data_IF_245978735057
#
_entry.id   IF_245978735057
#
_cell.length_a   1.000
_cell.length_b   1.000
_cell.length_c   1.000
_cell.angle_alpha   90.00
_cell.angle_beta   90.00
_cell.angle_gamma   90.00
#
_symmetry.space_group_name_H-M   'P 1'
#
loop_
_entity.id
_entity.type
_entity.pdbx_description
1 polymer ?
#
# COMPACT_ATOMS: atom_id res chain seq x y z
N UNK A 1 -96.99 55.61 4.09
CA UNK A 1 -95.26 54.64 4.21
C UNK A 1 -94.80 55.01 5.39
N UNK A 2 -94.37 54.28 6.17
CA UNK A 2 -93.38 54.13 7.51
C UNK A 2 -92.20 54.58 7.35
N UNK A 3 -92.12 55.52 8.14
CA UNK A 3 -91.68 55.79 9.56
C UNK A 3 -90.12 55.58 9.71
N UNK A 4 -89.44 56.34 10.66
CA UNK A 4 -88.94 56.39 11.77
C UNK A 4 -87.16 55.29 11.93
N UNK A 5 -86.34 56.27 12.00
CA UNK A 5 -85.55 57.37 12.79
C UNK A 5 -84.40 56.38 13.56
N UNK A 6 -83.22 57.18 13.81
CA UNK A 6 -82.31 57.68 14.87
C UNK A 6 -81.78 56.47 15.82
N UNK A 7 -80.54 55.94 15.96
CA UNK A 7 -80.41 55.67 17.26
C UNK A 7 -78.47 55.06 17.40
N UNK A 8 -78.29 56.42 17.95
CA UNK A 8 -76.60 56.73 18.62
C UNK A 8 -76.29 55.51 19.77
N UNK A 9 -75.03 55.17 19.52
CA UNK A 9 -74.30 54.76 20.88
C UNK A 9 -73.05 54.02 20.89
N UNK A 10 -72.29 54.42 20.91
CA UNK A 10 -70.90 54.62 21.94
C UNK A 10 -70.66 53.86 22.85
N UNK A 11 -69.45 53.72 23.37
CA UNK A 11 -68.66 52.93 23.59
C UNK A 11 -68.83 51.35 24.38
N UNK A 12 -67.73 50.95 24.14
CA UNK A 12 -67.15 49.89 25.74
C UNK A 12 -65.98 49.34 25.60
N UNK A 13 -64.92 49.99 26.30
CA UNK A 13 -62.87 49.49 26.74
C UNK A 13 -63.83 47.81 27.45
N UNK A 14 -63.36 46.52 27.22
CA UNK A 14 -63.44 45.60 28.02
C UNK A 14 -62.12 44.59 28.57
N UNK A 15 -61.33 45.38 28.86
CA UNK A 15 -60.02 44.35 29.90
C UNK A 15 -60.73 43.44 30.27
N UNK A 16 -60.72 41.69 30.22
CA UNK A 16 -60.28 40.91 31.26
C UNK A 16 -59.42 40.06 30.89
N UNK A 17 -58.61 39.50 31.65
CA UNK A 17 -58.29 37.66 31.92
C UNK A 17 -57.52 36.95 30.91
N UNK A 18 -56.25 37.20 31.60
CA UNK A 18 -55.16 35.98 31.30
C UNK A 18 -55.59 34.33 32.56
N UNK A 19 -55.57 33.06 32.55
CA UNK A 19 -54.03 32.67 31.66
C UNK A 19 -54.54 31.65 31.26
N UNK A 20 -53.52 30.88 30.37
CA UNK A 20 -53.43 29.45 29.93
C UNK A 20 -52.48 28.93 30.08
N UNK A 21 -51.49 28.31 29.99
CA UNK A 21 -50.71 27.09 29.78
C UNK A 21 -51.38 26.35 28.81
N UNK A 22 -50.78 25.77 27.50
CA UNK A 22 -50.55 24.47 26.95
C UNK A 22 -49.27 24.42 26.21
N UNK A 23 -48.45 23.78 26.73
CA UNK A 23 -47.56 22.97 26.45
C UNK A 23 -47.64 22.38 25.10
N UNK A 24 -47.44 22.17 23.81
CA UNK A 24 -47.42 21.89 22.55
C UNK A 24 -46.46 22.02 21.84
N UNK A 25 -44.71 22.07 22.19
CA UNK A 25 -43.90 22.41 21.45
C UNK A 25 -42.88 21.57 21.78
N UNK A 26 -43.10 19.95 21.43
CA UNK A 26 -42.68 18.90 21.12
C UNK A 26 -40.93 19.69 20.69
N UNK A 27 -39.94 20.00 21.59
CA UNK A 27 -38.34 20.04 21.48
C UNK A 27 -38.17 18.46 20.70
N UNK A 28 -37.67 18.22 19.46
CA UNK A 28 -37.63 17.18 18.77
C UNK A 28 -35.98 17.46 19.22
N UNK A 29 -35.63 16.70 20.63
CA UNK A 29 -34.02 16.92 20.53
C UNK A 29 -33.67 15.59 19.73
N UNK A 30 -33.47 16.06 18.60
CA UNK A 30 -32.99 15.09 17.98
C UNK A 30 -31.43 14.57 18.88
N UNK A 31 -31.69 13.43 19.64
CA UNK A 31 -30.90 12.49 19.55
C UNK A 31 -29.79 12.36 18.17
N UNK A 32 -29.00 12.65 17.94
CA UNK A 32 -28.20 12.18 16.87
C UNK A 32 -27.06 11.68 18.18
N UNK A 33 -27.47 10.19 17.62
CA UNK A 33 -26.53 9.17 18.03
C UNK A 33 -25.49 9.66 17.03
N UNK A 34 -24.76 10.36 18.01
CA UNK A 34 -23.00 9.97 17.08
C UNK A 34 -23.04 8.59 17.03
N UNK A 35 -22.76 8.17 15.69
CA UNK A 35 -22.40 7.14 15.25
C UNK A 35 -20.73 7.60 15.37
N UNK A 36 -20.77 6.06 16.72
CA UNK A 36 -19.49 5.77 17.23
C UNK A 36 -18.27 5.76 15.79
N UNK A 37 -17.28 6.85 15.92
CA UNK A 37 -16.52 7.02 14.61
C UNK A 37 -15.13 6.52 14.92
N UNK A 38 -14.54 6.06 13.58
CA UNK A 38 -13.40 5.48 13.81
C UNK A 38 -12.06 6.55 14.56
N UNK A 39 -12.71 7.50 14.31
CA UNK A 39 -11.99 8.50 15.07
C UNK A 39 -12.19 8.59 16.40
N UNK A 40 -12.98 8.45 17.35
CA UNK A 40 -13.01 8.49 18.35
C UNK A 40 -12.11 7.11 19.25
N UNK A 41 -12.50 6.18 18.38
CA UNK A 41 -11.55 4.66 18.97
C UNK A 41 -10.36 5.29 18.43
N UNK A 42 -9.98 5.77 17.90
CA UNK A 42 -8.59 6.34 17.23
C UNK A 42 -7.87 7.33 18.33
N UNK A 43 -8.80 8.06 18.83
CA UNK A 43 -7.94 9.13 19.93
C UNK A 43 -8.18 8.45 21.35
N UNK A 44 -8.99 7.66 21.45
CA UNK A 44 -8.60 6.44 23.02
C UNK A 44 -7.70 5.96 22.75
N UNK A 45 -7.78 5.08 21.66
CA UNK A 45 -6.18 4.49 21.39
C UNK A 45 -5.08 4.98 21.47
N UNK A 46 -4.49 6.00 21.01
CA UNK A 46 -3.56 7.17 21.31
C UNK A 46 -3.35 7.42 22.66
N UNK A 47 -4.50 8.19 23.77
CA UNK A 47 -4.68 8.17 24.71
C UNK A 47 -4.62 7.07 25.53
N UNK A 48 -4.57 5.90 24.95
CA UNK A 48 -3.77 4.55 25.86
C UNK A 48 -5.12 3.94 26.58
N UNK A 49 -6.42 4.27 26.46
CA UNK A 49 -7.68 3.67 26.92
C UNK A 49 -8.45 2.88 25.66
N UNK A 50 -7.68 1.83 25.69
CA UNK A 50 -7.94 0.40 24.68
C UNK A 50 -9.49 0.03 24.93
N UNK A 51 -9.97 0.24 26.09
CA UNK A 51 -11.58 -0.52 26.45
C UNK A 51 -12.47 0.25 25.62
N UNK A 52 -12.00 1.65 25.89
CA UNK A 52 -12.94 2.49 24.53
C UNK A 52 -12.44 2.57 23.40
N UNK A 53 -11.22 2.15 23.33
CA UNK A 53 -10.87 1.98 21.88
C UNK A 53 -11.54 0.56 20.97
N UNK A 54 -11.39 -0.19 21.82
CA UNK A 54 -12.21 -0.86 20.87
C UNK A 54 -13.71 -1.37 20.81
N UNK A 55 -14.38 -1.18 21.71
CA UNK A 55 -15.60 -0.72 22.09
C UNK A 55 -16.39 0.12 21.00
N UNK A 56 -15.46 1.16 20.66
CA UNK A 56 -15.99 2.52 19.79
C UNK A 56 -15.43 2.04 18.68
N UNK A 57 -14.51 0.96 18.28
CA UNK A 57 -14.22 0.60 16.92
C UNK A 57 -15.20 -0.33 16.67
N UNK A 58 -15.19 -1.65 17.65
CA UNK A 58 -16.46 -2.70 17.46
C UNK A 58 -18.24 -2.12 16.55
N UNK A 59 -18.52 -0.94 17.58
CA UNK A 59 -19.37 -0.25 17.05
C UNK A 59 -19.52 0.20 15.51
N UNK A 60 -18.28 1.00 15.17
CA UNK A 60 -18.07 1.54 14.29
C UNK A 60 -18.25 0.55 13.03
N UNK A 61 -17.28 -0.69 13.51
CA UNK A 61 -16.99 -1.65 12.80
C UNK A 61 -18.70 -2.68 12.26
N UNK A 62 -19.43 -2.62 13.26
CA UNK A 62 -21.04 -3.20 12.85
C UNK A 62 -21.66 -1.83 12.06
N UNK A 63 -21.59 -0.91 12.33
CA UNK A 63 -21.95 0.53 11.21
C UNK A 63 -21.11 0.40 9.63
N UNK A 64 -20.47 -0.71 9.57
CA UNK A 64 -19.82 -1.08 8.31
C UNK A 64 -18.04 -0.15 7.67
N UNK A 65 -17.61 0.36 9.12
CA UNK A 65 -16.50 1.25 8.85
C UNK A 65 -15.45 0.20 8.62
N UNK A 66 -14.79 -0.15 8.01
CA UNK A 66 -13.56 -0.92 7.46
C UNK A 66 -12.18 -0.79 7.80
N UNK A 67 -12.18 0.31 8.32
CA UNK A 67 -10.76 1.05 9.48
C UNK A 67 -11.24 0.77 10.62
N UNK A 68 -12.28 0.82 11.14
CA UNK A 68 -12.38 0.16 12.85
C UNK A 68 -12.37 -1.84 12.57
N UNK A 69 -12.82 -2.19 11.35
CA UNK A 69 -12.58 -3.60 11.26
C UNK A 69 -11.14 -3.70 11.10
N UNK A 70 -10.39 -3.15 10.57
CA UNK A 70 -9.28 -2.92 10.21
C UNK A 70 -7.95 -3.00 11.92
N UNK A 71 -8.47 -1.92 12.36
CA UNK A 71 -7.96 -1.29 14.18
C UNK A 71 -8.46 -2.93 14.70
N UNK A 72 -9.26 -3.28 14.90
CA UNK A 72 -10.02 -4.34 15.52
C UNK A 72 -8.74 -5.92 14.90
N UNK A 73 -8.71 -6.17 14.24
CA UNK A 73 -8.04 -7.35 13.63
C UNK A 73 -6.38 -6.96 13.86
N UNK A 74 -5.88 -5.85 13.34
CA UNK A 74 -4.59 -4.94 14.10
C UNK A 74 -4.72 -5.63 15.88
N UNK A 75 -5.35 -5.31 16.09
CA UNK A 75 -5.48 -5.37 18.28
C UNK A 75 -5.05 -7.02 18.27
N UNK A 76 -5.85 -7.93 17.73
CA UNK A 76 -6.29 -9.61 17.80
C UNK A 76 -4.71 -10.16 17.32
N UNK A 77 -3.75 -8.78 16.35
CA UNK A 77 -2.98 -9.52 15.77
C UNK A 77 -1.55 -9.34 16.87
N UNK A 78 -1.52 -8.59 17.59
CA UNK A 78 -0.54 -8.12 18.18
C UNK A 78 -1.31 -8.20 20.37
N UNK A 79 -2.13 -9.06 20.42
CA UNK A 79 -2.79 -9.08 21.54
C UNK A 79 -2.86 -7.86 22.20
N UNK A 80 -3.11 -6.48 21.80
CA UNK A 80 -3.03 -4.68 22.56
C UNK A 80 -4.57 -5.00 23.15
N UNK A 81 -4.94 -4.99 24.40
CA UNK A 81 -6.12 -4.68 25.06
C UNK A 81 -7.41 -6.43 24.69
N UNK A 82 -6.79 -6.63 23.96
CA UNK A 82 -7.49 -8.18 23.74
C UNK A 82 -6.46 -9.07 23.64
N UNK A 83 -6.82 -10.53 24.46
CA UNK A 83 -5.91 -11.32 23.91
C UNK A 83 -5.38 -11.97 22.59
N UNK A 84 -4.01 -12.02 22.11
CA UNK A 84 -4.01 -12.12 20.99
C UNK A 84 -4.33 -13.55 20.03
N UNK A 85 -4.93 -13.50 19.26
CA UNK A 85 -5.49 -14.25 18.56
C UNK A 85 -5.54 -13.99 16.89
N UNK A 86 -4.43 -14.56 15.97
CA UNK A 86 -4.21 -14.57 14.87
C UNK A 86 -5.49 -14.35 13.75
N UNK A 87 -5.98 -15.58 14.35
CA UNK A 87 -7.47 -16.22 13.64
C UNK A 87 -8.40 -15.04 13.70
N UNK A 88 -8.75 -14.75 14.96
CA UNK A 88 -10.05 -13.64 15.26
C UNK A 88 -9.12 -12.73 14.24
N UNK A 89 -7.90 -12.24 14.35
CA UNK A 89 -7.38 -11.04 13.09
C UNK A 89 -7.68 -11.09 11.84
N UNK A 90 -7.23 -12.08 11.25
CA UNK A 90 -7.81 -12.75 9.79
C UNK A 90 -9.51 -12.40 9.34
N UNK A 91 -10.10 -12.96 10.45
CA UNK A 91 -11.71 -12.20 10.10
C UNK A 91 -11.94 -11.02 10.14
N UNK A 92 -11.56 -10.56 11.25
CA UNK A 92 -11.81 -8.71 11.07
C UNK A 92 -10.74 -7.97 10.15
N UNK A 93 -9.56 -8.80 9.67
CA UNK A 93 -9.06 -7.92 7.85
C UNK A 93 -9.69 -8.64 6.49
N UNK A 94 -10.52 -9.70 7.03
CA UNK A 94 -11.09 -10.33 5.73
C UNK A 94 -12.57 -9.43 5.76
N UNK A 95 -13.21 -8.78 6.65
CA UNK A 95 -14.13 -7.99 6.62
C UNK A 95 -13.91 -6.93 6.44
N UNK A 96 -12.95 -6.49 6.39
CA UNK A 96 -12.41 -5.27 5.70
C UNK A 96 -11.96 -5.02 4.81
N UNK A 97 -11.32 -6.16 4.49
CA UNK A 97 -10.71 -6.44 2.98
C UNK A 97 -12.05 -6.13 1.97
N UNK A 98 -12.84 -7.37 1.88
CA UNK A 98 -14.39 -7.59 1.43
C UNK A 98 -15.24 -5.93 1.71
N UNK A 99 -14.95 -4.96 2.43
CA UNK A 99 -15.51 -3.86 2.65
C UNK A 99 -14.64 -3.17 1.69
N UNK A 100 -13.50 -3.54 0.81
CA UNK A 100 -12.28 -2.38 0.14
C UNK A 100 -11.50 -2.00 0.68
N UNK A 101 -11.10 -2.28 1.76
CA UNK A 101 -9.61 -1.58 2.51
C UNK A 101 -8.53 -2.23 1.90
N UNK A 102 -7.69 -1.36 1.04
CA UNK A 102 -6.64 -2.08 0.19
C UNK A 102 -5.59 -2.15 1.19
N UNK A 103 -5.53 -1.96 1.94
CA UNK A 103 -4.55 -2.75 3.31
C UNK A 103 -4.91 -3.55 4.04
N UNK A 104 -6.23 -4.17 4.22
CA UNK A 104 -6.42 -5.33 4.48
C UNK A 104 -6.22 -6.15 3.26
N UNK A 105 -6.67 -5.90 2.45
CA UNK A 105 -6.78 -6.52 1.23
C UNK A 105 -5.18 -7.34 0.82
N UNK A 106 -3.80 -6.65 1.35
CA UNK A 106 -2.49 -6.41 1.09
C UNK A 106 -2.45 -7.48 2.44
N UNK A 107 -3.07 -7.27 3.69
CA UNK A 107 -2.88 -8.22 5.01
C UNK A 107 -3.38 -9.33 5.08
N UNK A 108 -4.82 -9.20 4.37
CA UNK A 108 -4.90 -11.06 3.95
C UNK A 108 -4.32 -11.97 3.45
N UNK A 109 -3.91 -11.30 2.37
CA UNK A 109 -2.85 -11.68 1.27
C UNK A 109 -1.65 -12.51 1.86
N UNK A 110 -1.11 -11.40 2.79
CA UNK A 110 0.12 -12.30 3.79
C UNK A 110 -0.18 -13.20 4.51
N UNK A 111 -1.28 -13.17 5.33
CA UNK A 111 -1.74 -14.12 6.23
C UNK A 111 -1.67 -15.66 5.49
N UNK A 112 -2.84 -15.46 4.50
CA UNK A 112 -3.09 -16.98 3.66
C UNK A 112 -1.80 -17.33 3.11
N UNK A 113 -0.83 -16.44 2.21
CA UNK A 113 0.82 -16.57 2.21
C UNK A 113 1.34 -17.65 3.15
N UNK A 114 1.54 -17.33 4.23
CA UNK A 114 1.89 -17.85 5.37
C UNK A 114 1.57 -18.49 6.44
N UNK A 115 0.49 -18.73 6.25
CA UNK A 115 -0.55 -19.43 7.10
C UNK A 115 -0.88 -19.14 8.61
N UNK A 116 -0.70 -17.84 8.43
CA UNK A 116 -0.61 -17.33 9.93
C UNK A 116 -2.22 -16.87 10.77
N UNK A 117 -3.07 -17.30 11.22
CA UNK A 117 -4.49 -17.10 11.45
C UNK A 117 -5.70 -17.72 10.54
N UNK A 118 -5.19 -18.43 9.45
CA UNK A 118 -5.70 -19.06 8.57
C UNK A 118 -4.71 -20.21 7.78
N UNK A 119 -5.48 -21.27 7.55
CA UNK A 119 -5.04 -22.10 6.46
C UNK A 119 -4.33 -21.57 5.20
N UNK A 120 -2.47 -22.10 4.79
CA UNK A 120 -1.95 -21.12 4.18
C UNK A 120 -2.51 -21.82 2.39
N UNK A 121 -2.70 -20.50 2.11
CA UNK A 121 -3.91 -20.55 0.36
C UNK A 121 -2.65 -19.46 -0.67
N UNK A 122 -1.54 -19.75 -0.98
CA UNK A 122 -1.01 -19.29 -1.97
C UNK A 122 -1.42 -18.96 -3.05
N UNK A 123 -2.47 -19.51 -3.41
CA UNK A 123 -3.18 -19.15 -4.86
C UNK A 123 -3.90 -18.25 -4.44
N UNK A 124 -4.89 -18.01 -3.24
CA UNK A 124 -5.77 -17.57 -2.81
C UNK A 124 -4.78 -15.84 -2.62
N UNK A 125 -4.25 -15.97 -1.58
CA UNK A 125 -2.98 -15.23 -1.53
C UNK A 125 -2.89 -14.04 -3.14
N UNK A 126 -2.70 -14.43 -3.60
CA UNK A 126 -2.18 -13.94 -4.80
C UNK A 126 -3.34 -13.02 -5.76
N UNK A 127 -4.50 -13.53 -5.49
CA UNK A 127 -5.72 -12.92 -6.23
C UNK A 127 -6.17 -11.45 -4.74
N UNK A 128 -5.82 -11.49 -3.29
CA UNK A 128 -6.04 -10.61 -2.66
C UNK A 128 -5.22 -9.49 -2.64
N UNK A 129 -3.76 -9.79 -3.16
CA UNK A 129 -2.18 -9.36 -3.55
C UNK A 129 -2.84 -8.38 -4.89
N UNK A 130 -3.22 -8.96 -5.94
CA UNK A 130 -4.03 -8.33 -7.15
C UNK A 130 -5.12 -7.23 -6.90
N UNK A 131 -5.74 -7.57 -6.08
CA UNK A 131 -6.94 -6.77 -5.55
C UNK A 131 -6.11 -4.98 -5.53
N UNK A 132 -5.51 -5.62 -3.95
CA UNK A 132 -5.08 -4.50 -3.31
C UNK A 132 -3.82 -3.39 -4.46
N UNK A 133 -3.28 -4.59 -5.07
CA UNK A 133 -2.15 -3.53 -6.24
C UNK A 133 -3.23 -2.99 -7.06
N UNK A 134 -4.24 -3.38 -7.53
CA UNK A 134 -5.16 -2.63 -8.33
C UNK A 134 -5.66 -1.44 -7.68
N UNK A 135 -6.28 -2.06 -6.29
CA UNK A 135 -6.44 -0.78 -5.73
C UNK A 135 -5.64 0.73 -5.40
N UNK A 136 -3.82 0.62 -5.71
CA UNK A 136 -3.41 1.44 -5.88
C UNK A 136 -2.19 1.53 -4.80
N UNK A 137 -2.09 0.49 -4.04
CA UNK A 137 -1.48 0.24 -2.62
C UNK A 137 -0.26 0.27 -2.93
N UNK A 138 0.55 0.86 -3.25
CA UNK A 138 2.26 0.48 -3.02
C UNK A 138 3.14 -0.67 -2.62
N UNK A 139 2.84 -1.41 -1.37
CA UNK A 139 3.09 -2.23 -1.16
C UNK A 139 2.44 -3.58 -1.52
N UNK A 140 1.31 -3.27 -1.66
CA UNK A 140 0.57 -4.63 -2.43
C UNK A 140 1.09 -4.85 -4.13
N UNK A 141 1.14 -3.38 -4.86
CA UNK A 141 2.18 -3.48 -5.93
C UNK A 141 3.34 -4.31 -6.48
N UNK A 142 3.94 -3.75 -5.59
CA UNK A 142 5.49 -4.07 -5.16
C UNK A 142 5.34 -5.95 -4.86
N UNK A 143 4.76 -6.38 -3.70
CA UNK A 143 4.55 -7.63 -3.61
C UNK A 143 3.72 -8.55 -4.65
N UNK A 144 3.11 -7.96 -5.31
CA UNK A 144 2.50 -8.92 -6.05
C UNK A 144 3.28 -8.91 -7.59
N UNK A 145 4.37 -7.69 -7.86
CA UNK A 145 5.31 -7.61 -8.92
C UNK A 145 6.16 -9.04 -8.68
N UNK A 146 6.49 -9.06 -7.01
CA UNK A 146 7.91 -9.45 -6.69
C UNK A 146 7.08 -11.47 -6.85
N UNK A 147 6.32 -11.73 -6.83
CA UNK A 147 5.50 -12.85 -6.80
C UNK A 147 5.28 -13.39 -8.20
N UNK A 148 5.22 -12.56 -8.99
CA UNK A 148 5.05 -12.70 -10.69
C UNK A 148 6.66 -12.62 -11.25
N UNK A 149 7.57 -12.06 -10.80
CA UNK A 149 8.98 -12.71 -11.12
C UNK A 149 8.97 -13.72 -10.87
N UNK A 150 9.16 -14.32 -9.21
CA UNK A 150 9.96 -15.18 -8.78
C UNK A 150 9.22 -16.56 -8.93
N UNK A 151 7.36 -16.12 -9.67
CA UNK A 151 6.26 -17.30 -10.18
C UNK A 151 6.17 -18.14 -8.55
N UNK A 152 6.07 -17.47 -7.50
CA UNK A 152 5.28 -18.20 -6.26
C UNK A 152 4.00 -17.73 -6.34
N UNK A 153 3.36 -18.74 -6.43
CA UNK A 153 1.74 -19.01 -6.24
C UNK A 153 1.11 -18.19 -7.19
N UNK A 154 1.92 -17.72 -8.07
CA UNK A 154 1.14 -17.78 -9.83
C UNK A 154 1.95 -18.58 -10.70
N UNK A 155 1.75 -18.15 -12.17
CA UNK A 155 3.24 -18.46 -13.18
C UNK A 155 4.18 -17.34 -13.07
N UNK A 156 4.75 -17.46 -13.23
CA UNK A 156 5.99 -16.00 -13.62
C UNK A 156 5.87 -15.32 -14.89
N UNK A 157 5.66 -13.72 -14.77
CA UNK A 157 5.03 -13.01 -15.98
C UNK A 157 6.26 -11.60 -15.50
N UNK A 158 8.02 -11.95 -15.93
CA UNK A 158 8.39 -10.97 -15.34
C UNK A 158 8.00 -9.54 -16.50
N UNK A 159 7.58 -9.43 -17.63
CA UNK A 159 6.78 -8.61 -18.57
C UNK A 159 6.22 -7.63 -17.62
N UNK A 160 4.67 -8.44 -16.94
CA UNK A 160 3.61 -7.75 -16.04
C UNK A 160 4.36 -7.35 -14.47
N UNK A 161 5.38 -8.22 -14.35
CA UNK A 161 5.76 -7.42 -12.75
C UNK A 161 6.76 -6.54 -13.07
N UNK A 162 7.32 -5.88 -14.05
CA UNK A 162 7.89 -4.96 -14.45
C UNK A 162 7.19 -3.74 -14.63
N UNK A 163 5.85 -3.52 -14.99
CA UNK A 163 4.91 -2.51 -14.79
C UNK A 163 4.59 -2.34 -13.14
N UNK A 164 4.25 -3.40 -12.94
CA UNK A 164 3.62 -3.20 -11.54
C UNK A 164 4.96 -2.90 -10.51
N UNK A 165 6.57 -3.33 -10.77
CA UNK A 165 7.14 -2.30 -9.81
C UNK A 165 7.21 -0.59 -10.35
N UNK A 166 7.15 -0.67 -11.34
CA UNK A 166 7.06 0.74 -12.36
C UNK A 166 5.69 1.53 -11.46
N UNK A 167 4.76 0.64 -10.95
CA UNK A 167 3.48 1.68 -10.22
C UNK A 167 4.03 1.95 -9.13
N UNK A 168 4.55 1.04 -8.42
CA UNK A 168 4.93 1.09 -6.90
C UNK A 168 6.31 2.08 -6.85
N UNK A 169 7.04 2.13 -7.97
CA UNK A 169 8.42 2.81 -8.03
C UNK A 169 7.99 4.39 -7.98
N UNK A 170 7.05 4.83 -9.01
CA UNK A 170 6.38 6.09 -9.11
C UNK A 170 5.84 6.70 -8.17
N UNK A 171 5.27 5.77 -7.55
CA UNK A 171 4.68 5.80 -6.04
C UNK A 171 5.71 6.31 -5.15
N UNK A 172 6.95 6.07 -5.25
CA UNK A 172 7.72 6.63 -4.39
C UNK A 172 8.53 5.17 -3.19
N UNK A 173 7.73 4.41 -3.73
CA UNK A 173 8.23 3.00 -2.69
C UNK A 173 9.72 2.46 -2.82
N UNK A 174 10.34 1.94 -2.02
CA UNK A 174 12.08 2.29 -2.37
C UNK A 174 12.67 1.30 -2.87
N UNK A 175 11.60 0.25 -2.37
CA UNK A 175 12.09 -1.64 -2.77
C UNK A 175 12.15 -1.98 -4.03
N UNK A 176 10.72 -0.54 -4.48
CA UNK A 176 10.27 -1.01 -6.44
C UNK A 176 11.09 -0.64 -6.68
N UNK A 177 11.24 0.48 -6.61
CA UNK A 177 12.75 1.00 -7.30
C UNK A 177 13.73 0.55 -7.50
N UNK A 178 14.22 -0.12 -6.28
CA UNK A 178 15.12 -1.23 -6.49
C UNK A 178 15.44 -1.98 -7.84
N UNK A 179 14.06 -2.84 -7.28
CA UNK A 179 13.65 -3.71 -8.13
C UNK A 179 13.73 -3.38 -9.56
N UNK A 180 13.26 -2.59 -9.57
CA UNK A 180 12.75 -1.61 -11.07
C UNK A 180 14.34 -1.34 -11.54
N UNK A 181 15.22 -0.91 -10.73
CA UNK A 181 16.38 -0.50 -11.53
C UNK A 181 17.23 -1.96 -11.75
N UNK A 182 17.04 -3.00 -11.28
CA UNK A 182 17.69 -4.74 -11.42
C UNK A 182 17.13 -4.99 -12.77
N UNK A 183 15.65 -4.82 -12.91
CA UNK A 183 15.10 -5.27 -14.02
C UNK A 183 15.80 -4.96 -15.23
N UNK A 184 15.87 -3.08 -15.20
CA UNK A 184 16.24 -2.95 -16.62
C UNK A 184 17.69 -2.53 -16.50
N UNK A 185 18.11 -2.98 -15.89
CA UNK A 185 19.60 -3.00 -15.84
C UNK A 185 20.28 -4.47 -16.68
N UNK A 186 19.43 -5.61 -16.05
CA UNK A 186 19.98 -6.88 -16.45
C UNK A 186 19.05 -7.03 -17.58
N UNK A 187 17.44 -6.11 -18.16
CA UNK A 187 17.21 -6.54 -19.26
C UNK A 187 15.97 -7.47 -19.31
N UNK A 188 15.55 -7.52 -17.68
CA UNK A 188 14.17 -8.47 -17.27
C UNK A 188 12.72 -8.03 -17.66
N UNK A 189 11.81 -8.68 -18.59
CA UNK A 189 10.76 -8.30 -18.98
C UNK A 189 10.85 -6.83 -20.14
N UNK A 190 11.83 -6.76 -19.94
CA UNK A 190 12.10 -5.28 -21.37
C UNK A 190 13.33 -5.34 -21.72
N UNK A 191 14.21 -4.68 -22.80
CA UNK A 191 15.70 -4.62 -22.88
C UNK A 191 16.23 -3.96 -22.38
N UNK A 192 17.67 -4.01 -21.85
CA UNK A 192 18.18 -3.49 -20.78
C UNK A 192 18.35 -2.12 -21.20
N UNK A 193 18.65 -1.49 -19.66
CA UNK A 193 18.52 0.04 -20.35
C UNK A 193 19.13 0.58 -18.78
N UNK A 194 20.57 0.16 -18.32
CA UNK A 194 21.60 0.69 -16.96
C UNK A 194 21.24 2.12 -17.19
N UNK A 195 20.94 3.47 -17.94
CA UNK A 195 20.90 4.23 -17.64
C UNK A 195 19.82 4.86 -16.96
N UNK A 196 18.53 4.37 -17.45
CA UNK A 196 17.47 4.32 -16.79
C UNK A 196 17.50 3.32 -15.02
N UNK A 197 18.31 2.13 -15.32
CA UNK A 197 18.13 1.62 -13.90
C UNK A 197 19.27 2.33 -12.65
N UNK A 198 19.96 3.09 -13.49
CA UNK A 198 21.16 4.06 -12.44
C UNK A 198 20.24 5.02 -11.60
N UNK A 199 18.98 5.68 -12.54
CA UNK A 199 17.86 6.92 -12.13
C UNK A 199 16.93 6.06 -10.84
N UNK A 200 16.83 5.00 -11.11
CA UNK A 200 15.44 4.38 -10.49
C UNK A 200 16.58 3.75 -9.09
N UNK A 201 17.75 3.68 -9.02
CA UNK A 201 18.69 2.98 -8.16
C UNK A 201 19.18 4.47 -7.06
N UNK A 202 19.65 5.54 -8.09
CA UNK A 202 19.45 6.69 -7.30
C UNK A 202 18.31 7.26 -6.27
N UNK A 203 16.86 6.87 -6.59
CA UNK A 203 15.49 7.07 -5.79
C UNK A 203 15.60 6.23 -4.79
N UNK A 204 16.34 5.01 -4.86
CA UNK A 204 16.20 4.01 -4.25
C UNK A 204 17.15 3.93 -2.91
N UNK A 205 18.48 4.65 -3.70
CA UNK A 205 19.73 4.97 -2.87
C UNK A 205 19.51 5.86 -1.64
N UNK A 206 19.20 7.17 -1.80
CA UNK A 206 18.42 8.30 -0.94
C UNK A 206 18.14 8.01 -0.42
N UNK A 207 16.67 6.91 -0.47
CA UNK A 207 15.72 6.58 0.67
C UNK A 207 16.64 5.47 1.39
N UNK A 208 17.86 5.06 1.29
CA UNK A 208 18.75 4.40 2.79
C UNK A 208 18.31 2.46 1.86
N UNK A 209 18.19 2.27 0.63
CA UNK A 209 18.05 1.24 0.38
C UNK A 209 19.63 0.92 -0.32
N UNK A 210 19.93 -0.07 0.72
CA UNK A 210 21.67 -0.88 0.52
C UNK A 210 21.95 -1.24 -0.27
N UNK A 211 21.09 -2.07 -1.20
CA UNK A 211 21.35 -2.79 -2.18
C UNK A 211 21.42 -2.08 -3.79
N UNK A 212 20.24 -0.69 -3.88
CA UNK A 212 20.48 0.18 -4.51
C UNK A 212 21.88 1.01 -4.49
N UNK A 213 22.13 1.85 -3.35
CA UNK A 213 23.49 2.14 -3.08
C UNK A 213 24.39 1.64 -3.51
N UNK A 214 24.63 -0.06 -3.57
CA UNK A 214 25.85 -0.83 -3.87
C UNK A 214 25.68 -0.91 -5.02
N UNK A 215 24.60 -1.08 -5.59
CA UNK A 215 24.66 -1.07 -7.32
C UNK A 215 24.78 0.21 -8.07
N UNK A 216 24.24 1.73 -7.74
CA UNK A 216 24.90 2.77 -8.30
C UNK A 216 26.54 3.19 -8.06
N UNK A 217 26.71 2.74 -7.09
CA UNK A 217 28.13 2.41 -6.49
C UNK A 217 29.26 2.17 -8.04
N UNK A 218 27.99 0.73 -8.09
CA UNK A 218 29.26 -0.32 -9.24
C UNK A 218 28.85 0.44 -10.89
N UNK A 219 27.53 0.81 -10.85
CA UNK A 219 27.29 1.67 -12.40
C UNK A 219 28.04 3.14 -12.38
N UNK A 220 28.34 3.87 -11.54
CA UNK A 220 29.68 4.98 -11.43
C UNK A 220 30.93 4.25 -11.78
N UNK A 221 31.26 2.97 -10.83
CA UNK A 221 32.72 2.50 -11.00
C UNK A 221 33.05 1.98 -12.33
N UNK A 222 32.42 1.48 -13.19
CA UNK A 222 31.92 0.79 -14.52
C UNK A 222 31.83 1.80 -15.87
N UNK A 223 31.04 3.10 -14.90
CA UNK A 223 30.52 3.89 -16.09
C UNK A 223 29.48 3.16 -17.09
N UNK A 224 28.76 1.85 -16.72
CA UNK A 224 27.49 1.72 -17.23
C UNK A 224 26.32 2.91 -17.11
N UNK A 225 25.52 3.19 -17.86
CA UNK A 225 24.34 4.00 -18.08
C UNK A 225 24.78 5.26 -17.18
N UNK A 226 25.85 5.42 -16.79
CA UNK A 226 26.08 6.85 -16.13
C UNK A 226 27.42 7.31 -16.50
N UNK A 227 28.04 8.73 -16.63
CA UNK A 227 29.28 8.54 -16.70
C UNK A 227 30.50 8.34 -15.13
N UNK A 228 31.37 7.55 -15.74
CA UNK A 228 32.49 7.28 -14.63
C UNK A 228 33.00 8.27 -13.63
N UNK A 229 32.56 8.06 -12.17
CA UNK A 229 32.94 8.91 -11.05
C UNK A 229 32.85 8.23 -9.93
N UNK A 230 34.70 8.36 -9.91
CA UNK A 230 35.02 7.64 -8.52
C UNK A 230 34.81 7.90 -7.30
N UNK A 231 34.52 8.94 -6.98
CA UNK A 231 34.16 10.07 -6.15
C UNK A 231 32.66 9.34 -5.56
N UNK A 232 31.70 9.47 -6.71
CA UNK A 232 30.47 8.77 -6.27
C UNK A 232 30.33 7.82 -6.31
N UNK A 233 31.08 6.60 -6.85
CA UNK A 233 31.09 5.26 -6.65
C UNK A 233 31.59 5.06 -4.78
N UNK A 234 32.43 5.51 -4.90
CA UNK A 234 33.14 5.90 -2.92
C UNK A 234 32.28 5.88 -2.23
N UNK A 235 31.35 7.46 -2.35
CA UNK A 235 30.41 7.95 -1.51
C UNK A 235 29.55 6.80 -1.33
N UNK A 236 28.89 6.34 -2.32
CA UNK A 236 27.69 5.41 -2.74
C UNK A 236 28.11 3.85 -2.06
N UNK A 237 29.40 3.60 -1.88
CA UNK A 237 29.94 2.08 -1.13
C UNK A 237 30.12 2.57 0.31
N UNK A 238 30.35 3.73 0.65
CA UNK A 238 29.97 4.35 2.11
C UNK A 238 29.08 3.93 2.84
N UNK A 239 27.98 4.46 1.81
CA UNK A 239 26.40 5.12 2.17
C UNK A 239 26.27 3.52 2.72
N UNK A 240 26.66 2.38 1.87
CA UNK A 240 26.12 0.92 1.73
C UNK A 240 26.64 0.10 2.98
N UNK A 241 27.62 0.76 3.58
CA UNK A 241 28.33 0.04 4.47
C UNK A 241 27.74 0.93 6.01
N UNK A 242 26.95 1.81 5.89
CA UNK A 242 26.03 2.82 6.50
C UNK A 242 27.12 3.66 7.37
N UNK A 243 27.77 4.16 6.14
CA UNK A 243 28.77 5.48 6.68
C UNK A 243 28.52 6.00 5.93
N UNK A 244 28.51 8.05 6.40
CA UNK A 244 28.15 9.23 5.64
C UNK A 244 27.26 9.57 5.71
N UNK A 245 25.89 8.51 6.36
CA UNK A 245 24.47 9.23 6.41
C UNK A 245 23.87 10.47 6.41
N UNK A 246 24.69 11.52 6.41
CA UNK A 246 24.55 13.00 6.54
C UNK A 246 25.24 13.59 5.27
N UNK A 247 25.82 13.15 4.72
CA UNK A 247 26.93 14.01 3.69
C UNK A 247 25.73 13.67 2.62
N UNK A 248 25.71 15.15 1.92
CA UNK A 248 25.09 14.71 0.78
C UNK A 248 26.38 14.56 -0.62
N UNK A 249 25.27 13.68 -1.66
CA UNK A 249 26.10 12.90 -2.80
C UNK A 249 27.18 14.10 -3.51
N UNK A 250 28.01 13.49 -3.86
CA UNK A 250 29.47 15.21 -4.33
C UNK A 250 28.80 15.23 -5.94
N UNK A 251 28.73 16.88 -5.78
CA UNK A 251 28.51 17.34 -7.00
C UNK A 251 26.65 17.14 -6.91
N UNK A 252 26.23 16.80 -5.88
CA UNK A 252 24.64 17.21 -5.90
C UNK A 252 24.41 19.00 -5.49
N UNK A 253 23.58 19.73 -6.81
CA UNK A 253 23.35 20.99 -6.28
C UNK A 253 22.34 20.77 -5.13
N UNK A 254 22.08 21.59 -4.08
CA UNK A 254 21.14 21.17 -3.20
C UNK A 254 19.97 21.50 -4.09
N UNK A 255 19.35 20.37 -3.58
CA UNK A 255 17.45 20.54 -3.79
C UNK A 255 16.60 21.79 -3.77
N UNK A 256 16.04 22.28 -4.51
CA UNK A 256 15.34 23.39 -4.37
C UNK A 256 13.86 22.14 -3.95
N UNK A 257 12.97 22.53 -3.02
CA UNK A 257 12.22 21.38 -2.57
C UNK A 257 11.66 21.21 -4.19
N UNK A 258 11.54 19.82 -4.54
CA UNK A 258 10.57 19.33 -5.70
C UNK A 258 9.30 19.18 -5.41
N UNK A 259 8.53 19.86 -5.51
CA UNK A 259 6.97 19.89 -5.91
C UNK A 259 6.77 18.78 -6.54
N UNK A 260 6.47 17.59 -6.35
CA UNK A 260 5.77 17.01 -7.53
C UNK A 260 5.55 17.22 -7.74
N UNK A 261 5.67 16.98 -9.53
CA UNK A 261 4.91 17.31 -10.96
C UNK A 261 3.78 16.62 -10.55
N UNK A 262 2.66 17.56 -10.11
CA UNK A 262 1.00 17.89 -10.53
C UNK A 262 0.97 16.55 -12.14
N UNK A 263 0.74 15.31 -11.65
CA UNK A 263 0.72 14.26 -12.82
C UNK A 263 0.08 15.25 -14.20
N UNK A 264 0.12 15.51 -14.92
CA UNK A 264 0.01 15.74 -16.51
C UNK A 264 -0.81 14.50 -16.88
N UNK A 265 -1.67 14.15 -17.07
CA UNK A 265 -2.72 12.85 -17.30
C UNK A 265 -1.77 12.74 -18.64
N UNK A 266 -0.61 12.25 -19.10
CA UNK A 266 -0.69 11.54 -20.13
C UNK A 266 -1.22 10.10 -20.53
N UNK A 267 -2.50 10.18 -21.16
CA UNK A 267 -3.10 8.78 -21.46
C UNK A 267 -1.88 7.37 -21.86
N UNK A 268 -1.70 6.80 -21.20
CA UNK A 268 -1.04 5.56 -21.60
C UNK A 268 -2.46 4.45 -21.32
N UNK A 269 -2.68 3.90 -22.79
CA UNK A 269 -3.40 2.92 -22.52
C UNK A 269 -3.07 1.78 -21.92
N UNK A 270 -4.07 1.64 -20.58
CA UNK A 270 -4.00 0.29 -19.84
C UNK A 270 -5.94 -0.16 -20.62
N UNK A 271 -6.16 -1.20 -20.86
CA UNK A 271 -7.54 -1.25 -20.76
C UNK A 271 -8.36 -1.14 -20.19
N UNK A 272 -9.44 0.12 -20.39
CA UNK A 272 -10.64 0.21 -19.84
C UNK A 272 -11.69 -0.77 -19.42
N UNK A 273 -11.44 -1.00 -17.34
CA UNK A 273 -12.86 -1.25 -16.96
C UNK A 273 -12.78 -0.73 -15.74
N UNK A 274 -14.08 -0.19 -15.29
CA UNK A 274 -13.66 0.82 -13.79
C UNK A 274 -13.20 2.39 -13.94
N UNK A 275 -13.65 3.34 -13.73
CA UNK A 275 -13.42 4.56 -13.60
C UNK A 275 -12.80 4.82 -12.42
N UNK A 276 -11.22 5.61 -11.98
CA UNK A 276 -11.22 5.87 -10.63
C UNK A 276 -12.12 6.98 -9.82
N UNK A 277 -12.47 5.97 -8.65
CA UNK A 277 -12.89 7.21 -7.47
C UNK A 277 -11.47 7.84 -7.12
N UNK A 278 -11.50 9.02 -7.29
CA UNK A 278 -10.43 9.68 -6.39
C UNK A 278 -10.79 9.87 -5.07
N UNK A 279 -9.47 9.08 -4.54
CA UNK A 279 -9.74 8.56 -2.92
C UNK A 279 -8.65 9.64 -2.66
N UNK A 280 -9.02 10.84 -1.79
CA UNK A 280 -8.23 11.36 -0.90
C UNK A 280 -6.99 10.64 -0.26
N UNK A 281 -5.97 11.09 -0.33
CA UNK A 281 -4.71 10.76 0.59
C UNK A 281 -5.01 9.74 1.73
N UNK A 282 -4.33 8.37 1.81
CA UNK A 282 -5.34 7.62 3.11
C UNK A 282 -4.39 8.11 4.20
N UNK A 283 -5.27 8.66 5.63
CA UNK A 283 -4.89 8.80 6.40
C UNK A 283 -4.32 7.67 7.51
N UNK A 284 -3.50 8.00 8.67
CA UNK A 284 -2.45 6.96 8.96
C UNK A 284 -3.23 5.77 9.83
N UNK A 285 -3.10 4.90 8.58
CA UNK A 285 -3.42 3.23 9.38
C UNK A 285 -2.50 2.71 10.38
N UNK A 286 -2.29 1.92 11.33
CA UNK A 286 -1.43 1.19 12.31
C UNK A 286 -0.49 0.76 11.59
N UNK A 287 0.63 0.86 11.21
CA UNK A 287 1.17 0.28 10.18
C UNK A 287 1.61 -1.61 10.97
N UNK A 288 0.80 -2.48 10.23
CA UNK A 288 0.62 -3.95 10.32
C UNK A 288 1.79 -4.64 9.31
N UNK A 289 2.92 -4.84 10.37
CA UNK A 289 4.06 -5.83 9.78
C UNK A 289 4.65 -4.99 9.05
N UNK A 290 5.99 -4.11 9.03
CA UNK A 290 7.19 -4.04 8.22
C UNK A 290 7.82 -5.37 7.81
N UNK A 291 7.39 -5.52 6.82
CA UNK A 291 7.96 -6.77 5.84
C UNK A 291 9.80 -6.14 5.50
N UNK A 292 10.26 -7.01 6.25
CA UNK A 292 11.53 -7.26 5.89
C UNK A 292 12.11 -7.23 4.76
N UNK A 293 12.38 -6.37 3.55
CA UNK A 293 12.01 -6.44 2.19
C UNK A 293 12.54 -7.61 2.20
N UNK A 294 11.91 -8.47 1.58
CA UNK A 294 12.56 -9.76 0.69
C UNK A 294 13.55 -9.10 -0.40
N UNK A 295 14.61 -9.13 -0.11
CA UNK A 295 15.60 -9.04 -1.16
C UNK A 295 15.49 -10.26 -2.19
N UNK A 296 15.12 -10.04 -3.08
CA UNK A 296 15.25 -10.87 -4.32
C UNK A 296 16.51 -11.43 -4.23
N UNK A 297 16.52 -12.64 -4.22
CA UNK A 297 17.79 -13.37 -4.06
C UNK A 297 18.91 -13.09 -5.74
N UNK A 298 19.72 -12.62 -6.02
CA UNK A 298 20.26 -13.15 -7.48
C UNK A 298 20.01 -14.24 -7.77
N UNK A 299 19.29 -14.74 -8.70
CA UNK A 299 19.48 -15.73 -9.00
C UNK A 299 20.98 -15.67 -9.55
N UNK A 300 21.21 -16.87 -10.15
CA UNK A 300 22.93 -16.88 -10.41
C UNK A 300 22.72 -16.92 -12.00
N UNK A 301 23.70 -16.03 -12.76
CA UNK A 301 23.67 -15.65 -14.01
C UNK A 301 23.50 -17.06 -14.82
N UNK A 302 22.70 -16.89 -15.84
CA UNK A 302 22.00 -18.56 -16.04
C UNK A 302 23.33 -18.79 -16.98
N UNK A 303 23.88 -19.36 -16.83
CA UNK A 303 25.58 -19.84 -17.57
C UNK A 303 24.81 -20.33 -19.01
N UNK A 304 25.62 -19.87 -20.38
CA UNK A 304 24.79 -20.28 -21.23
C UNK A 304 24.87 -21.56 -21.44
N UNK A 305 24.32 -22.05 -22.29
CA UNK A 305 24.54 -24.02 -22.29
C UNK A 305 25.70 -23.95 -23.26
N UNK A 306 25.94 -25.51 -22.31
CA UNK A 306 27.47 -25.98 -23.02
C UNK A 306 27.44 -26.28 -24.23
N UNK A 307 27.69 -26.27 -25.15
CA UNK A 307 28.26 -27.08 -25.63
C UNK A 307 28.31 -28.23 -26.06
N UNK A 308 27.12 -28.97 -26.94
CA UNK A 308 27.14 -30.27 -26.81
C UNK A 308 28.12 -31.07 -27.50
N UNK A 309 28.96 -31.23 -26.42
CA UNK A 309 29.96 -32.67 -26.64
C UNK A 309 29.85 -34.06 -27.04
N UNK A 310 30.08 -34.01 -28.50
CA UNK A 310 29.61 -34.78 -29.22
C UNK A 310 29.90 -36.28 -28.46
N UNK A 311 29.65 -36.76 -28.01
CA UNK A 311 29.68 -38.51 -27.19
C UNK A 311 30.12 -39.07 -28.33
N UNK A 312 31.30 -39.62 -28.60
CA UNK A 312 32.13 -40.46 -29.99
C UNK A 312 32.28 -41.85 -28.83
N UNK A 313 31.28 -42.76 -29.22
CA UNK A 313 31.13 -44.09 -28.53
C UNK A 313 32.82 -45.18 -29.29
N UNK A 314 33.40 -45.14 -27.82
CA UNK A 314 34.24 -45.90 -28.37
C UNK A 314 33.93 -47.57 -29.03
N UNK A 315 34.56 -48.68 -29.97
CA UNK A 315 33.99 -49.27 -30.97
C UNK A 315 34.69 -50.65 -30.28
N UNK A 316 33.74 -51.15 -30.34
CA UNK A 316 34.14 -52.92 -29.42
C UNK A 316 35.30 -53.44 -30.14
N UNK A 317 36.41 -53.74 -29.37
CA UNK A 317 37.52 -54.53 -29.54
C UNK A 317 37.12 -56.40 -29.59
N UNK A 318 37.41 -57.13 -30.46
CA UNK A 318 37.07 -58.07 -30.33
C UNK A 318 37.69 -59.55 -29.62
N UNK A 319 36.50 -60.48 -28.98
CA UNK A 319 36.91 -61.76 -28.08
C UNK A 319 38.15 -62.22 -29.04
N UNK A 320 39.36 -63.00 -28.71
CA UNK A 320 40.08 -63.88 -29.26
C UNK A 320 39.55 -65.15 -28.06
N UNK A 321 39.27 -66.20 -28.99
CA UNK A 321 39.33 -67.28 -28.33
C UNK A 321 40.70 -67.91 -27.77
N UNK A 322 40.66 -68.76 -26.63
CA UNK A 322 41.76 -69.97 -26.32
C UNK A 322 41.17 -70.49 -25.26
#
# INVERSE_FOLDING_TARGET
MAKQGSGTRVAAMNRHRLPGLLLSGLLCITLSVHAASFEEGFTAYREGDLDLAITTWETAAEAGDSRSMFSLGSLYMRGRGVPQDPSAGYKWFLRAAEAGLPQAQYNIAFMLEQGNGVEADPKEAMTWYQRAARAGLPQAQAAYASRLWDGRGIEADPTKALRWFEAAARQGHPEAQNSLGTMLENGIGTAADPAQAARWYERAATQGVRDAQASLARLYREGRGVEANGKRSEYWTARARGEREDEAPPGSTPATPVTPPVAKTEKSELPETTKPVVVSAPPTTLPLVEEKAVTAAPMPATRPPAEEEKITTPAASPVTEA
#
